data_IF_150044279442
#
_entry.id   IF_150044279442
#
_cell.length_a   1.000
_cell.length_b   1.000
_cell.length_c   1.000
_cell.angle_alpha   90.00
_cell.angle_beta   90.00
_cell.angle_gamma   90.00
#
_symmetry.space_group_name_H-M   'P 1'
#
loop_
_entity.id
_entity.type
_entity.pdbx_description
1 polymer ?
#
# COMPACT_ATOMS: atom_id res chain seq x y z
N UNK A 1 -34.58 0.59 21.91
CA UNK A 1 -33.38 0.20 21.71
C UNK A 1 -32.23 1.31 21.47
N UNK A 2 -31.49 1.25 22.44
CA UNK A 2 -30.36 2.04 21.99
C UNK A 2 -29.13 1.24 21.63
N UNK A 3 -29.08 1.90 20.43
CA UNK A 3 -27.35 1.29 19.78
C UNK A 3 -26.44 2.62 20.39
N UNK A 4 -25.87 2.19 21.29
CA UNK A 4 -24.73 2.39 21.67
C UNK A 4 -23.67 2.43 20.92
N UNK A 5 -23.13 2.88 19.87
CA UNK A 5 -21.70 2.85 19.22
C UNK A 5 -20.70 3.07 19.92
N UNK A 6 -20.33 1.87 20.92
CA UNK A 6 -19.18 1.91 21.15
C UNK A 6 -18.08 2.38 20.70
N UNK A 7 -17.41 3.84 19.61
CA UNK A 7 -16.92 4.38 20.03
C UNK A 7 -15.51 4.04 20.64
N UNK A 8 -14.73 2.70 20.30
CA UNK A 8 -13.69 2.05 20.80
C UNK A 8 -12.41 2.85 21.01
N UNK A 9 -12.64 3.74 22.37
CA UNK A 9 -11.80 4.59 23.39
C UNK A 9 -10.16 4.92 23.08
N UNK A 10 -9.55 4.45 22.12
CA UNK A 10 -8.17 5.60 22.36
C UNK A 10 -7.69 4.93 23.48
N UNK A 11 -7.06 4.44 23.65
CA UNK A 11 -5.86 4.16 25.18
C UNK A 11 -4.84 3.13 24.35
N UNK A 12 -3.76 3.56 24.37
CA UNK A 12 -2.21 2.62 24.79
C UNK A 12 -1.07 3.11 23.76
N UNK A 13 -0.59 4.03 24.27
CA UNK A 13 0.37 4.66 22.75
C UNK A 13 1.80 4.03 23.30
N UNK A 14 2.29 3.54 24.64
CA UNK A 14 2.82 2.83 25.13
C UNK A 14 3.17 1.12 25.06
N UNK A 15 2.07 0.82 25.57
CA UNK A 15 2.55 -0.58 25.42
C UNK A 15 2.19 -0.96 23.86
N UNK A 16 2.05 -0.02 23.11
CA UNK A 16 1.72 -0.73 21.41
C UNK A 16 2.69 -1.03 20.79
N UNK A 17 3.77 -0.39 21.07
CA UNK A 17 5.31 -1.18 20.65
C UNK A 17 5.50 -2.31 20.93
N UNK A 18 5.62 -2.95 22.10
CA UNK A 18 5.97 -4.40 22.24
C UNK A 18 4.89 -5.20 21.99
N UNK A 19 3.43 -4.37 22.22
CA UNK A 19 2.20 -5.79 21.79
C UNK A 19 2.69 -5.79 20.21
N UNK A 20 2.82 -4.81 19.28
CA UNK A 20 2.52 -4.52 18.01
C UNK A 20 4.10 -6.02 17.65
N UNK A 21 5.16 -5.42 18.30
CA UNK A 21 6.13 -6.65 17.73
C UNK A 21 5.69 -8.04 18.32
N UNK A 22 4.74 -8.18 18.95
CA UNK A 22 4.66 -9.89 19.88
C UNK A 22 3.48 -10.24 18.41
N UNK A 23 2.53 -8.78 18.12
CA UNK A 23 1.93 -9.59 17.47
C UNK A 23 2.13 -9.64 15.86
N UNK A 24 3.20 -9.18 15.56
CA UNK A 24 4.32 -9.19 14.25
C UNK A 24 4.56 -10.14 14.18
N UNK A 25 5.33 -10.48 15.15
CA UNK A 25 6.10 -12.49 15.54
C UNK A 25 5.10 -13.23 15.61
N UNK A 26 4.02 -13.62 16.33
CA UNK A 26 2.90 -14.10 16.06
C UNK A 26 2.60 -14.27 14.54
N UNK A 27 1.89 -13.24 13.79
CA UNK A 27 1.95 -13.25 12.44
C UNK A 27 2.58 -14.02 11.97
N UNK A 28 3.79 -13.65 11.72
CA UNK A 28 5.26 -14.51 10.75
C UNK A 28 5.08 -15.94 11.19
N UNK A 29 5.04 -16.15 12.75
CA UNK A 29 5.30 -17.99 13.03
C UNK A 29 4.05 -18.61 12.62
N UNK A 30 3.28 -18.11 12.45
CA UNK A 30 1.97 -18.34 11.73
C UNK A 30 2.05 -18.78 10.40
N UNK A 31 2.88 -17.51 9.58
CA UNK A 31 2.83 -17.85 8.62
C UNK A 31 3.85 -17.39 7.86
N UNK A 32 5.15 -18.40 7.72
CA UNK A 32 6.68 -18.72 7.26
C UNK A 32 6.99 -18.33 6.15
N UNK A 33 6.05 -18.71 4.89
CA UNK A 33 6.16 -18.22 3.44
C UNK A 33 5.84 -16.96 3.30
N UNK A 34 5.23 -16.37 4.10
CA UNK A 34 4.52 -14.58 3.92
C UNK A 34 5.35 -13.61 3.40
N UNK A 35 5.30 -12.67 2.98
CA UNK A 35 6.07 -11.53 2.38
C UNK A 35 6.29 -10.90 4.04
N UNK A 36 5.82 -10.63 4.62
CA UNK A 36 5.69 -10.39 6.09
C UNK A 36 7.25 -10.68 6.98
N UNK A 37 6.66 -12.13 6.71
CA UNK A 37 8.05 -13.63 7.67
C UNK A 37 9.45 -13.30 6.55
N UNK A 38 9.62 -12.91 5.54
CA UNK A 38 10.65 -13.07 4.75
C UNK A 38 11.30 -11.94 4.64
N UNK A 39 10.16 -10.59 4.50
CA UNK A 39 10.79 -9.37 4.35
C UNK A 39 11.18 -8.58 5.44
N UNK A 40 10.07 -8.41 6.83
CA UNK A 40 9.96 -8.32 7.94
C UNK A 40 10.21 -6.80 7.67
N UNK A 41 8.58 -6.31 7.13
CA UNK A 41 8.68 -4.44 7.01
C UNK A 41 8.55 -3.82 8.26
N UNK A 42 8.91 -2.73 8.42
CA UNK A 42 8.94 -1.79 9.03
C UNK A 42 7.66 -1.12 9.89
N UNK A 43 7.27 -1.60 10.87
CA UNK A 43 5.88 -1.18 11.08
C UNK A 43 6.03 0.12 12.54
N UNK A 44 4.70 1.25 11.42
CA UNK A 44 4.47 2.66 12.23
C UNK A 44 3.50 2.51 12.56
N UNK A 45 2.88 3.69 13.53
CA UNK A 45 1.35 3.91 14.00
C UNK A 45 1.53 5.34 13.98
N UNK A 46 0.24 6.03 12.86
CA UNK A 46 -0.30 6.94 12.32
C UNK A 46 -1.62 7.68 12.44
N UNK A 47 -1.89 7.98 13.02
CA UNK A 47 -3.43 8.83 12.74
C UNK A 47 -4.61 7.50 13.22
N UNK A 48 -4.23 6.41 14.29
CA UNK A 48 -4.95 4.89 14.59
C UNK A 48 -4.66 4.37 13.62
N UNK A 49 -4.11 4.43 12.34
CA UNK A 49 -3.88 3.31 11.76
C UNK A 49 -2.23 2.85 12.29
N UNK A 50 -1.87 1.32 11.76
CA UNK A 50 -0.83 0.51 11.58
C UNK A 50 -0.41 0.31 10.11
N UNK A 51 1.15 0.92 9.86
CA UNK A 51 1.29 0.86 8.88
C UNK A 51 2.72 0.14 8.49
N UNK A 52 2.60 -1.20 7.67
CA UNK A 52 3.82 -1.91 6.97
C UNK A 52 4.32 -1.31 5.78
N UNK A 53 5.41 -1.31 6.53
CA UNK A 53 6.54 -0.45 5.04
C UNK A 53 7.42 -1.39 4.63
N UNK A 54 8.11 -1.52 3.42
CA UNK A 54 9.51 -2.02 2.78
C UNK A 54 9.82 -1.16 1.56
N UNK A 55 10.85 -0.32 2.14
CA UNK A 55 11.28 0.76 1.28
C UNK A 55 11.76 2.07 1.54
N UNK A 56 12.45 2.55 0.90
CA UNK A 56 12.75 4.00 1.72
C UNK A 56 11.99 5.17 2.21
N UNK A 57 10.49 5.11 1.78
CA UNK A 57 9.44 5.97 1.76
C UNK A 57 7.92 5.38 1.40
N UNK A 58 7.23 6.06 2.13
CA UNK A 58 5.93 5.47 1.51
C UNK A 58 5.55 5.67 0.16
N UNK A 59 6.15 6.42 -0.60
CA UNK A 59 5.88 6.10 -2.62
C UNK A 59 6.38 5.59 -2.91
N UNK A 60 7.75 5.34 -2.83
CA UNK A 60 8.66 4.26 -3.50
C UNK A 60 8.27 2.89 -2.66
N UNK A 61 7.91 2.59 -1.78
CA UNK A 61 7.78 1.69 -1.16
C UNK A 61 6.74 0.71 -1.26
N UNK A 62 6.57 -0.50 -0.79
CA UNK A 62 5.89 -1.02 -0.69
C UNK A 62 4.64 -1.23 1.08
N UNK A 63 3.50 -1.00 0.74
CA UNK A 63 2.96 -0.21 1.75
C UNK A 63 1.75 -0.99 1.97
N UNK A 64 1.35 -1.84 3.45
CA UNK A 64 0.11 -2.28 3.75
C UNK A 64 -0.40 -1.07 5.22
N UNK A 65 -1.71 -1.01 5.06
CA UNK A 65 -2.40 -0.26 5.89
C UNK A 65 -3.52 -0.79 6.48
N UNK A 66 -3.86 -0.62 7.86
CA UNK A 66 -4.71 -1.06 9.06
C UNK A 66 -5.21 -0.77 10.04
N UNK A 67 -6.32 -1.01 10.51
CA UNK A 67 -6.60 -0.65 11.82
C UNK A 67 -5.80 -1.65 13.50
N UNK A 68 -5.41 -2.36 12.65
CA UNK A 68 -4.11 -3.54 13.63
C UNK A 68 -3.23 -4.08 12.90
N UNK A 69 -2.51 -4.12 13.43
CA UNK A 69 -0.78 -4.94 12.91
C UNK A 69 -1.08 -5.89 11.78
N UNK A 70 -1.93 -6.96 12.35
CA UNK A 70 -2.08 -7.99 11.24
C UNK A 70 -3.22 -7.66 9.89
N UNK A 71 -3.94 -6.65 10.29
CA UNK A 71 -4.19 -5.77 9.15
C UNK A 71 -3.61 -5.31 8.23
N UNK A 72 -2.99 -4.55 8.57
CA UNK A 72 -1.81 -3.77 7.64
C UNK A 72 -0.74 -5.01 7.10
N UNK A 73 0.32 -6.14 8.10
CA UNK A 73 0.61 -7.06 7.39
C UNK A 73 -0.16 -7.56 5.91
N UNK A 74 -1.43 -7.91 6.15
CA UNK A 74 -2.16 -8.89 5.24
C UNK A 74 -2.44 -7.67 3.80
N UNK A 75 -2.28 -6.42 4.38
CA UNK A 75 -2.54 -5.92 2.92
C UNK A 75 -0.93 -5.56 2.45
N UNK A 76 0.32 -4.89 3.38
CA UNK A 76 1.38 -5.35 2.75
C UNK A 76 1.76 -6.85 1.82
N UNK A 77 1.27 -8.11 2.38
CA UNK A 77 1.57 -9.49 1.63
C UNK A 77 0.97 -9.16 0.72
N UNK A 78 -0.29 -9.06 0.47
CA UNK A 78 -1.41 -8.71 -0.80
C UNK A 78 -0.85 -7.97 -2.09
N UNK A 79 0.08 -6.20 -1.30
CA UNK A 79 0.87 -5.40 -2.58
C UNK A 79 1.39 -6.59 -3.23
N UNK A 80 2.56 -6.88 -2.23
CA UNK A 80 3.71 -7.27 -2.29
C UNK A 80 4.23 -8.69 -3.41
N UNK A 81 2.64 -9.38 -3.24
CA UNK A 81 2.29 -10.99 -4.41
C UNK A 81 1.90 -10.06 -5.40
N UNK A 82 1.36 -8.84 -5.93
CA UNK A 82 0.32 -8.13 -6.56
C UNK A 82 1.48 -7.63 -7.90
N UNK A 83 3.07 -7.26 -7.29
CA UNK A 83 4.16 -6.77 -7.84
C UNK A 83 5.13 -7.89 -8.43
N UNK A 84 4.75 -9.37 -7.78
CA UNK A 84 5.17 -10.21 -8.19
C UNK A 84 4.89 -11.09 -9.46
N UNK A 85 3.60 -10.24 -9.55
CA UNK A 85 3.18 -11.30 -10.46
C UNK A 85 3.74 -10.00 -11.97
N UNK A 86 4.27 -10.99 -12.71
CA UNK A 86 4.47 -10.25 -13.64
C UNK A 86 3.28 -9.75 -14.76
N UNK A 87 3.06 -8.22 -14.99
CA UNK A 87 2.19 -7.46 -16.00
C UNK A 87 1.68 -8.31 -17.41
N UNK A 88 0.97 -9.78 -16.86
CA UNK A 88 0.18 -10.24 -18.34
C UNK A 88 -1.32 -9.69 -17.98
N UNK A 89 -1.17 -8.67 -18.94
CA UNK A 89 -3.12 -8.65 -18.88
C UNK A 89 -3.70 -7.33 -17.90
N UNK A 90 -2.93 -6.78 -17.38
CA UNK A 90 -3.72 -5.20 -16.74
C UNK A 90 -4.03 -4.43 -17.98
N UNK A 91 -4.47 -4.63 -18.72
CA UNK A 91 -5.26 -3.90 -19.73
C UNK A 91 -3.99 -2.39 -20.33
N UNK A 92 -3.35 -2.45 -21.29
CA UNK A 92 -2.97 -1.05 -21.99
C UNK A 92 -3.98 -0.55 -22.04
N UNK A 93 -4.34 0.61 -21.70
CA UNK A 93 -5.81 1.92 -22.48
C UNK A 93 -5.64 1.43 -23.66
N UNK A 94 -6.31 1.30 -24.83
CA UNK A 94 -6.44 1.16 -26.22
C UNK A 94 -5.30 2.72 -26.68
N UNK A 95 -3.93 2.30 -26.81
CA UNK A 95 -3.22 3.47 -26.96
C UNK A 95 -3.90 4.13 -28.46
N UNK A 96 -4.41 5.11 -27.90
CA UNK A 96 -4.96 6.16 -28.98
C UNK A 96 -3.78 6.42 -29.72
N UNK A 97 -3.31 6.59 -31.07
CA UNK A 97 -2.11 6.97 -31.80
C UNK A 97 -2.41 8.21 -31.38
N UNK A 98 -1.41 9.08 -30.46
CA UNK A 98 -1.00 10.36 -30.73
C UNK A 98 -1.13 11.10 -32.31
N UNK A 99 -2.00 11.64 -32.36
CA UNK A 99 -2.41 12.70 -33.78
C UNK A 99 -1.30 13.52 -33.82
N UNK A 100 -0.21 12.72 -35.15
CA UNK A 100 0.31 14.56 -35.49
C UNK A 100 0.25 15.31 -35.47
N UNK A 101 0.38 16.51 -35.18
CA UNK A 101 -0.23 17.69 -35.04
C UNK A 101 0.53 18.11 -36.28
N UNK A 102 0.34 17.92 -37.53
CA UNK A 102 0.30 18.63 -38.98
C UNK A 102 0.18 19.82 -38.75
N UNK A 103 1.20 20.33 -38.17
CA UNK A 103 1.51 22.41 -38.31
C UNK A 103 1.01 22.63 -39.85
N UNK A 104 -0.18 23.14 -39.56
CA UNK A 104 -0.68 23.75 -40.83
C UNK A 104 0.11 24.67 -41.11
N UNK A 105 1.14 24.84 -42.34
CA UNK A 105 2.00 25.70 -42.50
C UNK A 105 0.70 26.62 -43.13
N UNK A 106 0.70 27.82 -42.40
CA UNK A 106 -0.23 28.90 -43.08
C UNK A 106 1.16 29.51 -44.35
N UNK A 107 0.53 29.42 -45.52
CA UNK A 107 1.12 30.21 -46.67
C UNK A 107 0.90 32.01 -46.59
N UNK A 108 2.09 32.44 -46.34
CA UNK A 108 2.42 33.34 -46.31
C UNK A 108 2.09 34.44 -47.56
N UNK A 109 1.37 35.78 -47.64
CA UNK A 109 0.82 36.19 -49.26
C UNK A 109 1.96 36.46 -49.89
N UNK A 110 2.56 36.04 -51.37
CA UNK A 110 2.66 36.51 -52.18
C UNK A 110 3.23 38.08 -52.29
N UNK A 111 4.56 38.62 -52.77
CA UNK A 111 4.70 40.25 -52.99
C UNK A 111 4.97 40.31 -54.74
#
# INVERSE_FOLDING_TARGET
MNKSCHTARRRYVGDDATAAVEQMMDYCAARPGSPSAVRRPQLFFRSELWIALLGPNLEEGIVGIGPTVAAALRAFDARYLTLLRPPNERMSPPMKPRQPFTVRLRRLPEC
#
